data_IF_656267044367
#
_entry.id   IF_656267044367
#
_cell.length_a   1.000
_cell.length_b   1.000
_cell.length_c   1.000
_cell.angle_alpha   90.00
_cell.angle_beta   90.00
_cell.angle_gamma   90.00
#
_symmetry.space_group_name_H-M   'P 1'
#
loop_
_entity.id
_entity.type
_entity.pdbx_description
1 polymer ?
#
# COMPACT_ATOMS: atom_id res chain seq x y z
N UNK A 1 -20.61 37.36 7.08
CA UNK A 1 -20.45 35.50 7.92
C UNK A 1 -18.84 35.05 7.87
N UNK A 2 -18.39 35.01 6.77
CA UNK A 2 -17.66 34.40 6.11
C UNK A 2 -16.08 34.43 6.64
N UNK A 3 -15.71 36.57 5.94
CA UNK A 3 -14.25 36.60 6.11
C UNK A 3 -13.82 35.87 7.65
N UNK A 4 -14.55 36.45 8.70
CA UNK A 4 -13.76 36.06 10.15
C UNK A 4 -13.76 34.90 10.29
N UNK A 5 -14.19 33.62 9.73
CA UNK A 5 -14.42 32.39 10.00
C UNK A 5 -13.45 31.35 9.01
N UNK A 6 -13.50 32.05 8.14
CA UNK A 6 -12.33 31.80 6.94
C UNK A 6 -10.78 32.28 7.63
N UNK A 7 -10.71 33.44 8.32
CA UNK A 7 -9.25 33.73 8.81
C UNK A 7 -9.39 32.41 10.21
N UNK A 8 -10.27 32.23 11.07
CA UNK A 8 -10.26 31.61 12.42
C UNK A 8 -10.13 29.80 11.81
N UNK A 9 -10.05 29.34 10.37
CA UNK A 9 -10.34 28.31 9.81
C UNK A 9 -8.68 28.02 9.28
N UNK A 10 -8.41 29.27 9.17
CA UNK A 10 -6.77 29.44 8.35
C UNK A 10 -5.86 29.29 9.27
N UNK A 11 -5.75 29.77 10.60
CA UNK A 11 -5.54 29.89 11.78
C UNK A 11 -5.65 28.61 12.48
N UNK A 12 -6.48 27.90 12.27
CA UNK A 12 -6.72 26.62 12.83
C UNK A 12 -5.57 25.37 12.28
N UNK A 13 -5.64 25.24 10.85
CA UNK A 13 -4.89 25.03 9.50
C UNK A 13 -3.47 24.88 9.82
N UNK A 14 -3.15 26.47 10.31
CA UNK A 14 -1.78 26.31 10.84
C UNK A 14 -1.06 26.12 11.91
N UNK A 15 -2.17 25.81 13.21
CA UNK A 15 -1.81 25.31 14.29
C UNK A 15 -1.56 24.04 14.55
N UNK A 16 -2.23 23.56 13.61
CA UNK A 16 -2.59 22.01 13.90
C UNK A 16 -1.37 21.33 12.75
N UNK A 17 -0.39 21.92 12.18
CA UNK A 17 0.67 21.33 11.71
C UNK A 17 0.85 20.21 11.09
N UNK A 18 0.41 20.08 9.98
CA UNK A 18 -0.43 19.23 8.89
C UNK A 18 1.01 18.91 7.77
N UNK A 19 1.78 17.85 8.38
CA UNK A 19 3.07 17.96 7.55
C UNK A 19 3.21 16.39 6.75
N UNK A 20 3.18 15.84 5.60
CA UNK A 20 3.37 14.96 5.19
C UNK A 20 4.16 13.86 5.44
N UNK A 21 4.33 12.54 5.76
CA UNK A 21 4.81 12.37 6.62
C UNK A 21 5.33 10.38 5.90
N UNK A 22 4.43 10.37 4.79
CA UNK A 22 4.19 9.40 4.15
C UNK A 22 5.15 8.44 4.53
N UNK A 23 6.86 9.05 3.63
CA UNK A 23 8.06 7.89 3.77
C UNK A 23 7.97 7.55 5.24
N UNK A 24 8.21 8.33 6.38
CA UNK A 24 8.33 8.06 7.69
C UNK A 24 7.53 7.21 8.55
N UNK A 25 6.17 7.14 8.04
CA UNK A 25 5.34 6.17 8.55
C UNK A 25 5.23 4.76 7.93
N UNK A 26 5.65 4.82 6.85
CA UNK A 26 6.03 3.70 5.70
C UNK A 26 7.25 3.34 6.76
N UNK A 27 8.45 3.61 6.71
CA UNK A 27 9.65 3.04 7.43
C UNK A 27 9.73 2.50 8.60
N UNK A 28 8.43 3.10 9.60
CA UNK A 28 8.74 2.96 10.97
C UNK A 28 7.41 1.41 11.04
N UNK A 29 6.65 1.47 10.33
CA UNK A 29 5.63 0.27 10.03
C UNK A 29 6.00 -1.10 9.59
N UNK A 30 7.43 -1.30 8.89
CA UNK A 30 8.38 -2.19 8.15
C UNK A 30 9.80 -2.41 8.66
N UNK A 31 9.53 -2.21 9.60
CA UNK A 31 11.01 -2.21 10.71
C UNK A 31 11.86 -3.00 11.07
N UNK A 32 11.21 -4.09 10.26
CA UNK A 32 11.97 -5.50 10.85
C UNK A 32 12.24 -6.32 9.54
N UNK A 33 11.43 -6.57 8.05
CA UNK A 33 11.58 -7.38 7.56
C UNK A 33 11.81 -7.18 6.06
N UNK A 34 12.92 -7.52 5.61
CA UNK A 34 13.62 -6.98 4.05
C UNK A 34 13.21 -5.94 3.23
N UNK A 35 14.04 -4.93 3.84
CA UNK A 35 14.51 -3.56 2.83
C UNK A 35 14.21 -3.72 1.72
N UNK A 36 14.57 -4.90 0.93
CA UNK A 36 14.44 -4.71 -0.58
C UNK A 36 13.42 -5.00 -1.44
N UNK A 37 12.58 -4.38 -0.82
CA UNK A 37 10.91 -4.22 -1.45
C UNK A 37 10.39 -3.00 -1.27
N UNK A 38 10.80 -2.03 -0.38
CA UNK A 38 10.03 -0.94 -0.25
C UNK A 38 10.79 0.59 -1.36
N UNK A 39 10.62 -0.05 -2.47
CA UNK A 39 11.01 1.49 -3.05
C UNK A 39 9.57 1.90 -4.01
N UNK A 40 8.54 1.65 -3.35
CA UNK A 40 7.21 1.60 -4.28
C UNK A 40 6.00 1.51 -3.24
N UNK A 41 5.80 1.94 -2.32
CA UNK A 41 4.57 2.30 -1.43
C UNK A 41 4.24 3.12 -1.75
N UNK A 42 4.04 3.31 -3.17
CA UNK A 42 2.74 4.59 -4.14
C UNK A 42 1.81 4.07 -4.94
N UNK A 43 0.99 2.90 -4.52
CA UNK A 43 -0.21 2.31 -5.45
C UNK A 43 -1.40 2.86 -4.66
N UNK A 44 -2.38 3.00 -5.06
CA UNK A 44 -3.78 2.76 -4.95
C UNK A 44 -4.15 1.17 -5.15
N UNK A 45 -3.38 0.50 -5.68
CA UNK A 45 -3.41 -0.88 -6.37
C UNK A 45 -2.75 -1.73 -5.66
N UNK A 46 -2.75 -2.88 -4.67
CA UNK A 46 -1.72 -3.66 -4.10
C UNK A 46 -2.68 -5.41 -4.89
N UNK A 47 -1.30 -6.16 -5.40
CA UNK A 47 -1.62 -7.81 -5.80
C UNK A 47 -1.54 -8.14 -4.63
N UNK A 48 -2.46 -9.39 -4.63
CA UNK A 48 -2.25 -10.15 -4.09
C UNK A 48 -2.22 -11.67 -4.50
N UNK A 49 -0.89 -12.54 -4.49
CA UNK A 49 -1.24 -13.76 -5.20
C UNK A 49 -0.73 -14.94 -4.80
N UNK A 50 -1.20 -16.15 -4.56
CA UNK A 50 -0.81 -16.98 -4.03
C UNK A 50 0.01 -18.09 -5.14
N UNK A 51 0.98 -18.42 -5.08
CA UNK A 51 2.15 -19.38 -5.99
C UNK A 51 1.96 -20.52 -5.44
N UNK A 52 2.46 -21.82 -6.43
CA UNK A 52 2.89 -22.86 -5.92
C UNK A 52 4.06 -23.14 -4.81
N UNK A 53 4.52 -22.21 -4.83
CA UNK A 53 5.52 -21.94 -3.77
C UNK A 53 6.20 -20.98 -2.81
N UNK A 54 5.13 -19.78 -3.04
CA UNK A 54 5.43 -18.93 -2.17
C UNK A 54 3.52 -17.56 -2.33
N UNK A 55 3.64 -16.72 -1.31
CA UNK A 55 2.66 -15.78 -1.35
C UNK A 55 3.35 -14.42 -1.43
N UNK A 56 2.73 -13.91 -3.00
CA UNK A 56 3.20 -12.59 -3.25
C UNK A 56 2.53 -11.44 -2.50
N UNK A 57 2.87 -10.46 -2.40
CA UNK A 57 2.12 -9.03 -1.99
C UNK A 57 3.37 -7.84 -2.44
N UNK A 58 2.48 -7.08 -3.80
CA UNK A 58 3.29 -5.89 -3.85
C UNK A 58 2.38 -5.16 -4.79
N UNK A 59 3.45 -4.37 -5.93
CA UNK A 59 2.47 -3.38 -6.75
C UNK A 59 2.75 -4.23 -8.31
N UNK A 60 1.87 -3.71 -9.34
CA UNK A 60 2.20 -4.50 -10.69
C UNK A 60 3.32 -4.33 -10.97
N UNK A 61 4.33 -3.66 -10.66
CA UNK A 61 6.03 -3.38 -10.73
C UNK A 61 6.78 -5.10 -10.41
N UNK A 62 6.03 -5.20 -9.56
CA UNK A 62 6.62 -6.47 -8.21
C UNK A 62 5.69 -7.85 -9.09
N UNK A 63 4.84 -7.81 -9.70
CA UNK A 63 4.15 -8.79 -10.24
C UNK A 63 4.53 -9.21 -11.77
N UNK A 64 4.76 -8.00 -12.89
CA UNK A 64 5.70 -7.97 -13.50
C UNK A 64 7.29 -8.97 -13.54
N UNK A 65 8.23 -8.23 -12.39
CA UNK A 65 9.34 -8.67 -12.51
C UNK A 65 9.15 -10.24 -11.83
N UNK A 66 8.00 -10.73 -11.11
CA UNK A 66 8.09 -12.31 -10.73
C UNK A 66 7.89 -13.42 -12.38
N UNK A 67 7.08 -12.19 -13.03
CA UNK A 67 6.48 -12.69 -14.11
C UNK A 67 7.49 -13.09 -14.51
N UNK A 68 8.74 -12.19 -15.36
CA UNK A 68 9.85 -12.11 -15.74
C UNK A 68 10.70 -13.26 -14.94
N UNK A 69 10.93 -13.49 -14.18
CA UNK A 69 11.64 -14.50 -13.62
C UNK A 69 11.03 -16.31 -13.37
N UNK A 70 9.92 -16.20 -13.83
CA UNK A 70 9.24 -17.46 -13.67
C UNK A 70 9.25 -17.78 -15.60
N UNK A 71 9.10 -16.66 -15.96
CA UNK A 71 9.68 -16.89 -17.91
C UNK A 71 10.94 -17.55 -18.08
N UNK A 72 12.19 -16.68 -17.60
CA UNK A 72 13.04 -17.22 -17.74
C UNK A 72 13.68 -18.48 -17.16
N UNK A 73 13.13 -19.09 -15.83
CA UNK A 73 12.70 -20.31 -15.46
C UNK A 73 12.77 -20.98 -16.62
N UNK A 74 11.36 -20.90 -16.65
CA UNK A 74 10.96 -21.59 -17.84
C UNK A 74 11.22 -21.85 -18.86
N UNK A 75 12.21 -20.98 -19.76
CA UNK A 75 13.31 -21.08 -20.70
C UNK A 75 14.29 -21.83 -20.33
N UNK A 76 14.53 -21.97 -19.29
CA UNK A 76 15.98 -22.92 -18.82
C UNK A 76 15.31 -24.27 -18.97
N UNK A 77 14.35 -24.35 -17.91
CA UNK A 77 13.60 -25.86 -18.28
C UNK A 77 13.38 -26.54 -19.51
N UNK A 78 12.70 -25.78 -20.84
CA UNK A 78 12.74 -26.10 -21.93
C UNK A 78 13.69 -26.28 -22.25
N UNK A 79 14.80 -25.72 -22.61
CA UNK A 79 16.20 -26.02 -23.10
C UNK A 79 16.66 -27.36 -22.69
N UNK A 80 16.77 -27.54 -20.74
CA UNK A 80 16.91 -28.85 -20.41
C UNK A 80 16.36 -29.65 -20.90
N UNK A 81 14.99 -29.81 -21.10
CA UNK A 81 14.14 -30.98 -21.55
C UNK A 81 14.23 -31.35 -22.80
N UNK A 82 14.67 -30.21 -23.88
CA UNK A 82 15.27 -30.51 -24.79
C UNK A 82 16.15 -31.78 -25.61
N UNK A 83 17.17 -31.04 -24.40
CA UNK A 83 18.51 -31.49 -24.40
C UNK A 83 18.69 -33.02 -24.17
N UNK A 84 17.58 -33.84 -23.11
CA UNK A 84 18.23 -34.60 -22.44
C UNK A 84 16.57 -35.92 -22.58
N UNK A 85 16.34 -36.55 -23.39
CA UNK A 85 15.53 -37.89 -24.10
C UNK A 85 15.52 -38.59 -22.61
N UNK A 86 16.49 -39.20 -22.35
CA UNK A 86 16.39 -40.17 -21.28
C UNK A 86 16.68 -40.27 -19.68
N UNK A 87 16.64 -38.41 -19.06
CA UNK A 87 17.09 -38.38 -17.78
C UNK A 87 16.32 -38.82 -17.12
N UNK A 88 16.54 -39.57 -15.95
CA UNK A 88 15.35 -39.84 -14.44
C UNK A 88 14.47 -38.47 -14.03
N UNK A 89 15.17 -37.10 -14.29
CA UNK A 89 14.66 -36.24 -13.80
C UNK A 89 13.72 -35.67 -14.79
N UNK A 90 13.29 -36.37 -15.58
CA UNK A 90 12.58 -35.84 -17.11
C UNK A 90 11.32 -35.78 -16.45
N UNK A 91 10.61 -36.08 -15.44
CA UNK A 91 9.06 -36.18 -14.74
C UNK A 91 9.46 -34.75 -13.77
N UNK A 92 10.72 -35.06 -12.81
CA UNK A 92 10.70 -33.69 -12.23
C UNK A 92 10.58 -32.44 -13.12
N UNK A 93 11.19 -32.53 -13.89
CA UNK A 93 11.59 -31.50 -15.13
C UNK A 93 9.85 -30.58 -15.78
N UNK A 94 8.93 -31.93 -16.16
CA UNK A 94 7.58 -31.72 -16.87
C UNK A 94 6.85 -31.31 -15.74
N UNK A 95 7.25 -31.81 -14.32
CA UNK A 95 5.95 -31.25 -13.36
C UNK A 95 6.54 -29.98 -13.24
N UNK A 96 7.94 -29.27 -12.69
CA UNK A 96 8.01 -28.02 -12.77
C UNK A 96 7.92 -26.90 -13.42
N UNK A 97 7.80 -27.29 -14.84
CA UNK A 97 7.61 -26.82 -16.52
C UNK A 97 6.07 -26.49 -16.01
N UNK A 98 5.06 -27.71 -15.69
CA UNK A 98 3.55 -27.22 -15.17
C UNK A 98 3.12 -26.49 -14.27
N UNK A 99 4.38 -26.65 -12.95
CA UNK A 99 3.84 -25.84 -11.90
C UNK A 99 3.83 -24.08 -12.48
N UNK A 100 4.91 -23.84 -12.47
CA UNK A 100 5.21 -22.08 -13.00
C UNK A 100 4.37 -21.75 -14.66
N UNK A 101 4.00 -22.79 -15.41
CA UNK A 101 2.66 -22.29 -16.40
C UNK A 101 1.75 -21.99 -15.56
N UNK A 102 1.11 -22.75 -14.73
CA UNK A 102 0.40 -22.38 -13.73
C UNK A 102 0.26 -20.80 -12.90
N UNK A 103 1.24 -20.85 -12.58
CA UNK A 103 1.88 -19.94 -11.36
C UNK A 103 1.93 -18.56 -12.11
N UNK A 104 2.79 -18.44 -13.50
CA UNK A 104 2.46 -17.45 -14.73
C UNK A 104 1.20 -17.22 -14.94
N UNK A 105 0.17 -18.05 -15.27
CA UNK A 105 -1.37 -17.65 -15.71
C UNK A 105 -1.85 -16.88 -14.26
N UNK A 106 -1.73 -17.39 -12.97
CA UNK A 106 -2.10 -16.71 -11.67
C UNK A 106 -1.63 -15.23 -11.74
N UNK A 107 -0.69 -15.03 -12.37
CA UNK A 107 0.24 -13.51 -12.69
C UNK A 107 -0.28 -12.75 -13.07
N UNK A 108 -0.61 -13.64 -14.74
CA UNK A 108 -1.52 -12.82 -15.64
C UNK A 108 -2.96 -12.41 -15.09
N UNK A 109 -4.00 -13.70 -14.56
CA UNK A 109 -4.98 -13.24 -14.15
C UNK A 109 -5.60 -12.56 -12.77
N UNK A 110 -4.48 -12.11 -11.87
CA UNK A 110 -3.91 -11.40 -10.67
C UNK A 110 -4.93 -9.84 -11.23
N UNK A 111 -5.88 -9.59 -9.81
CA UNK A 111 -6.45 -8.20 -10.06
C UNK A 111 -6.02 -8.00 -8.82
N UNK A 112 -5.61 -6.14 -9.14
CA UNK A 112 -5.50 -5.68 -7.63
C UNK A 112 -6.57 -5.07 -6.97
N UNK A 113 -6.57 -5.08 -5.55
CA UNK A 113 -7.09 -4.66 -4.66
C UNK A 113 -6.71 -3.54 -4.69
N UNK A 114 -7.93 -2.39 -4.11
CA UNK A 114 -7.63 -1.15 -3.32
C UNK A 114 -7.36 -1.42 -2.16
N UNK A 115 -5.75 -0.01 -1.85
CA UNK A 115 -6.08 -0.47 -0.26
C UNK A 115 -5.84 1.13 0.04
N UNK A 116 -6.68 1.42 1.03
CA UNK A 116 -6.57 2.47 1.47
C UNK A 116 -5.97 3.50 2.57
N UNK A 117 -5.49 4.16 1.86
CA UNK A 117 -4.53 5.10 2.78
C UNK A 117 -3.52 6.11 1.73
N UNK A 118 -3.49 7.10 1.25
CA UNK A 118 -2.57 8.12 0.60
C UNK A 118 -2.04 8.72 1.11
N UNK A 119 -1.82 9.36 2.09
CA UNK A 119 -1.16 10.62 2.80
C UNK A 119 -1.17 10.03 4.51
N UNK A 120 -0.05 10.35 4.87
CA UNK A 120 0.35 10.65 6.25
C UNK A 120 0.61 11.51 6.82
N UNK A 121 -0.29 12.43 7.58
CA UNK A 121 -0.24 13.54 7.97
C UNK A 121 0.16 13.27 9.66
N UNK A 122 1.51 14.35 10.00
CA UNK A 122 1.73 14.52 11.57
C UNK A 122 0.74 15.67 11.66
N UNK A 123 0.05 15.19 13.09
CA UNK A 123 -0.43 15.87 13.69
C UNK A 123 -0.35 15.71 15.35
N UNK A 124 -1.17 17.05 15.53
CA UNK A 124 -0.87 17.39 17.34
C UNK A 124 -1.61 16.02 18.24
N UNK A 125 -1.19 15.86 19.39
CA UNK A 125 -1.78 14.66 19.97
C UNK A 125 -3.40 14.95 20.08
N UNK A 126 -3.70 16.43 20.38
CA UNK A 126 -5.63 16.81 20.51
C UNK A 126 -6.23 15.76 19.50
N UNK A 127 -5.47 16.46 18.12
CA UNK A 127 -6.36 16.55 17.06
C UNK A 127 -6.17 14.80 16.68
N UNK A 128 -5.21 13.90 17.12
CA UNK A 128 -5.28 12.78 16.81
C UNK A 128 -6.49 11.81 18.15
N UNK A 129 -6.93 12.30 18.81
CA UNK A 129 -8.01 11.83 19.86
C UNK A 129 -9.47 12.44 18.79
N UNK A 130 -9.30 13.27 18.65
CA UNK A 130 -10.41 13.80 17.98
C UNK A 130 -10.75 12.89 16.59
N UNK A 131 -9.54 13.40 15.96
CA UNK A 131 -10.23 12.15 14.60
C UNK A 131 -10.48 10.88 14.79
N UNK A 132 -9.62 10.27 15.88
CA UNK A 132 -10.37 8.59 16.70
C UNK A 132 -11.79 8.81 16.85
N UNK A 133 -12.15 9.82 17.30
CA UNK A 133 -13.51 9.90 17.92
C UNK A 133 -15.22 9.84 16.72
N UNK A 134 -13.69 10.61 15.74
CA UNK A 134 -14.87 10.64 14.09
C UNK A 134 -14.24 9.09 13.08
N UNK A 135 -14.00 8.24 13.93
CA UNK A 135 -13.56 7.04 12.98
C UNK A 135 -12.75 7.18 11.88
N UNK A 136 -11.43 8.07 11.66
CA UNK A 136 -10.67 8.49 11.41
C UNK A 136 -9.16 7.43 11.70
N UNK A 137 -8.45 7.24 10.68
CA UNK A 137 -7.39 6.10 10.82
C UNK A 137 -5.98 7.21 11.24
N UNK A 138 -5.72 6.84 12.83
CA UNK A 138 -4.52 7.54 13.30
C UNK A 138 -3.44 6.66 14.03
N UNK A 139 -2.18 7.03 12.78
CA UNK A 139 -0.81 6.01 13.75
C UNK A 139 -0.08 6.62 14.53
N UNK A 140 -0.04 5.93 15.55
CA UNK A 140 0.83 6.39 16.80
C UNK A 140 1.93 5.40 17.48
N UNK A 141 3.34 6.59 17.06
CA UNK A 141 4.25 6.23 17.13
C UNK A 141 5.30 6.95 17.91
N UNK A 142 6.59 6.60 18.38
CA UNK A 142 7.48 7.78 18.81
C UNK A 142 6.81 8.63 19.71
N UNK A 143 5.83 8.87 20.08
CA UNK A 143 5.29 10.23 20.77
C UNK A 143 4.38 10.84 19.73
N UNK A 144 4.48 10.59 18.64
CA UNK A 144 3.73 11.28 17.46
C UNK A 144 2.63 10.88 16.76
N UNK A 145 1.51 11.49 16.19
CA UNK A 145 0.17 11.34 15.68
C UNK A 145 0.63 11.46 13.99
N UNK A 146 0.03 10.10 13.72
CA UNK A 146 -0.22 10.66 11.93
C UNK A 146 -0.93 9.99 11.67
N UNK A 147 -2.13 11.06 10.94
CA UNK A 147 -3.52 10.92 10.32
C UNK A 147 -3.48 10.04 8.82
N UNK A 148 -3.94 9.64 8.99
CA UNK A 148 -4.17 8.68 6.83
C UNK A 148 -4.95 9.11 6.69
N UNK A 149 -4.84 9.70 5.55
CA UNK A 149 -6.37 10.62 4.45
C UNK A 149 -6.03 9.50 3.27
N UNK A 150 -7.43 9.21 2.84
CA UNK A 150 -8.15 8.81 1.75
C UNK A 150 -8.62 9.89 0.78
N UNK A 151 -7.86 9.83 -0.44
CA UNK A 151 -7.98 10.90 -1.45
C UNK A 151 -9.31 10.79 -2.80
N UNK A 152 -9.35 9.11 -2.39
CA UNK A 152 -10.41 8.52 -3.94
C UNK A 152 -11.81 8.00 -3.11
N UNK A 153 -12.60 8.69 -1.86
CA UNK A 153 -13.93 8.29 -2.09
C UNK A 153 -14.66 9.97 -2.71
N UNK A 154 -15.34 9.59 -3.89
CA UNK A 154 -16.22 10.23 -4.18
C UNK A 154 -17.52 10.89 -3.19
N UNK A 155 -17.56 10.11 -2.11
CA UNK A 155 -18.36 10.12 -1.46
C UNK A 155 -18.39 10.01 0.51
N UNK A 156 -16.71 10.41 0.47
CA UNK A 156 -16.64 10.58 2.00
C UNK A 156 -15.71 12.19 1.70
N UNK A 157 -15.79 12.37 2.91
CA UNK A 157 -15.64 14.26 2.94
C UNK A 157 -13.87 13.93 2.48
N UNK A 158 -13.44 15.30 1.71
CA UNK A 158 -11.98 15.62 1.57
C UNK A 158 -11.28 16.05 3.42
N UNK A 159 -9.75 15.90 2.86
CA UNK A 159 -9.23 16.38 3.82
C UNK A 159 -9.47 17.93 4.31
N UNK A 160 -10.21 18.61 3.96
CA UNK A 160 -10.52 20.23 3.91
C UNK A 160 -11.95 19.57 4.46
N UNK A 161 -13.04 18.86 4.23
CA UNK A 161 -14.27 19.11 5.10
C UNK A 161 -14.43 17.80 6.65
N UNK A 162 -13.32 17.37 6.58
CA UNK A 162 -12.91 16.67 7.85
C UNK A 162 -12.39 17.63 8.77
N UNK A 163 -11.93 18.40 8.57
CA UNK A 163 -10.88 19.35 9.35
C UNK A 163 -12.12 20.44 9.45
N UNK A 164 -12.69 21.17 8.54
CA UNK A 164 -13.61 21.74 8.83
C UNK A 164 -14.87 21.05 9.76
N UNK A 165 -15.48 20.06 10.03
CA UNK A 165 -15.85 19.48 10.74
C UNK A 165 -15.49 19.40 12.16
N UNK A 166 -14.25 18.70 12.47
CA UNK A 166 -13.58 19.04 13.84
C UNK A 166 -13.58 20.72 13.88
N UNK A 167 -13.00 21.75 13.09
CA UNK A 167 -13.01 22.79 13.56
C UNK A 167 -14.44 23.62 14.18
N UNK A 168 -16.07 23.35 13.49
CA UNK A 168 -16.99 23.20 13.52
C UNK A 168 -17.20 22.79 14.91
N UNK A 169 -17.37 21.66 15.11
CA UNK A 169 -17.63 21.22 16.53
C UNK A 169 -16.54 21.33 18.10
N UNK A 170 -15.47 22.06 17.67
CA UNK A 170 -14.16 22.68 18.82
C UNK A 170 -15.23 24.28 19.33
N UNK A 171 -16.17 25.05 18.17
CA UNK A 171 -16.01 25.82 18.16
C UNK A 171 -17.94 26.32 18.69
N UNK A 172 -18.44 25.23 18.49
CA UNK A 172 -19.76 24.75 18.71
C UNK A 172 -20.59 26.44 18.45
N UNK A 173 -21.05 26.42 17.20
CA UNK A 173 -22.22 27.63 16.61
C UNK A 173 -23.42 26.98 17.29
#
# INVERSE_FOLDING_TARGET
MEEKIIIQFLEFLNKSILQDQTHLVNITLYADKDMKYFHSIYNREEYRVRLSDEEIFGTEAIIAEKQKELEKELAEINRKVILKLEDLFLNAFLQRKLQIENDLKLLEDARSSYRYVYQWLLIPHWLGDELISLGEVVFREFGCNFWGITSFLGEYQSREATLLEVFEELHNY
#
